data_IF_006484628582
#
_entry.id   IF_006484628582
#
_cell.length_a   1.000
_cell.length_b   1.000
_cell.length_c   1.000
_cell.angle_alpha   90.00
_cell.angle_beta   90.00
_cell.angle_gamma   90.00
#
_symmetry.space_group_name_H-M   'P 1'
#
loop_
_entity.id
_entity.type
_entity.pdbx_description
1 polymer ?
2 non-polymer ?
3 non-polymer ?
4 non-polymer ?
5 non-polymer ?
6 water ?
#
# COMPACT_ATOMS: atom_id res chain seq x y z
N UNK A 3 -24.03 -3.81 -21.82
CA UNK A 3 -22.78 -3.92 -22.58
C UNK A 3 -21.57 -3.66 -21.68
N UNK A 4 -20.46 -4.30 -22.00
CA UNK A 4 -19.29 -4.23 -21.15
C UNK A 4 -18.73 -2.80 -21.08
N UNK A 5 -18.16 -2.42 -19.96
CA UNK A 5 -17.48 -1.12 -19.90
C UNK A 5 -16.27 -1.09 -20.82
N UNK A 6 -16.08 0.05 -21.48
CA UNK A 6 -14.96 0.27 -22.39
C UNK A 6 -13.83 0.89 -21.58
N UNK A 7 -12.97 0.03 -21.03
CA UNK A 7 -11.94 0.48 -20.09
C UNK A 7 -10.60 -0.16 -20.43
N UNK A 8 -9.54 0.48 -19.94
CA UNK A 8 -8.16 0.04 -20.10
C UNK A 8 -7.60 -0.11 -18.68
N UNK A 9 -7.50 -1.36 -18.21
CA UNK A 9 -7.11 -1.58 -16.83
C UNK A 9 -5.63 -1.32 -16.57
N UNK A 10 -4.86 -1.02 -17.62
CA UNK A 10 -3.48 -0.59 -17.46
C UNK A 10 -3.33 0.93 -17.54
N UNK A 11 -4.44 1.65 -17.63
CA UNK A 11 -4.43 3.11 -17.75
C UNK A 11 -4.68 3.74 -16.40
N UNK A 12 -3.75 4.56 -15.94
CA UNK A 12 -3.91 5.16 -14.62
C UNK A 12 -5.17 5.99 -14.48
N UNK A 13 -5.68 6.51 -15.60
CA UNK A 13 -6.87 7.34 -15.53
C UNK A 13 -8.11 6.55 -15.13
N UNK A 14 -8.10 5.23 -15.39
CA UNK A 14 -9.22 4.40 -14.95
C UNK A 14 -9.35 4.41 -13.44
N UNK A 15 -8.24 4.32 -12.73
CA UNK A 15 -8.25 4.23 -11.27
C UNK A 15 -8.43 5.57 -10.59
N UNK A 16 -8.22 6.66 -11.32
CA UNK A 16 -8.56 7.98 -10.81
C UNK A 16 -10.05 8.27 -10.99
N UNK A 17 -10.75 7.45 -11.77
CA UNK A 17 -12.17 7.63 -12.01
C UNK A 17 -12.96 7.05 -10.85
N UNK A 18 -13.89 7.84 -10.33
CA UNK A 18 -14.82 7.34 -9.33
C UNK A 18 -15.94 6.52 -9.95
N UNK A 19 -15.82 6.17 -11.22
CA UNK A 19 -16.71 5.22 -11.87
C UNK A 19 -16.04 3.87 -12.07
N UNK A 20 -14.83 3.68 -11.52
CA UNK A 20 -14.16 2.38 -11.61
C UNK A 20 -15.01 1.30 -10.94
N UNK A 21 -15.58 1.60 -9.79
CA UNK A 21 -16.34 0.60 -9.07
C UNK A 21 -17.60 0.20 -9.82
N UNK A 22 -18.20 1.11 -10.60
CA UNK A 22 -19.30 0.72 -11.46
C UNK A 22 -18.83 -0.27 -12.52
N UNK A 23 -17.62 -0.08 -13.04
CA UNK A 23 -17.07 -1.03 -14.01
C UNK A 23 -16.80 -2.38 -13.36
N UNK A 24 -16.20 -2.36 -12.17
CA UNK A 24 -15.96 -3.60 -11.43
C UNK A 24 -17.27 -4.36 -11.25
N UNK A 25 -18.34 -3.64 -10.92
CA UNK A 25 -19.61 -4.30 -10.63
C UNK A 25 -20.12 -5.04 -11.85
N UNK A 26 -19.93 -4.48 -13.04
CA UNK A 26 -20.33 -5.19 -14.26
C UNK A 26 -19.49 -6.45 -14.45
N UNK A 27 -18.17 -6.33 -14.27
CA UNK A 27 -17.28 -7.47 -14.36
C UNK A 27 -17.75 -8.61 -13.47
N UNK A 28 -17.98 -8.29 -12.19
CA UNK A 28 -18.30 -9.33 -11.23
C UNK A 28 -19.60 -10.01 -11.59
N UNK A 29 -20.52 -9.32 -12.27
CA UNK A 29 -21.83 -9.87 -12.58
C UNK A 29 -21.91 -10.54 -13.95
N UNK A 30 -20.96 -10.27 -14.85
CA UNK A 30 -21.13 -10.68 -16.23
C UNK A 30 -19.94 -11.43 -16.82
N UNK A 31 -18.72 -11.12 -16.35
CA UNK A 31 -17.53 -11.83 -16.82
C UNK A 31 -16.47 -11.71 -15.73
N UNK A 32 -16.54 -12.57 -14.70
CA UNK A 32 -15.67 -12.38 -13.51
C UNK A 32 -14.19 -12.29 -13.84
N UNK A 33 -13.70 -13.12 -14.76
CA UNK A 33 -12.34 -13.00 -15.28
C UNK A 33 -12.50 -12.22 -16.57
N UNK A 34 -12.31 -10.90 -16.46
CA UNK A 34 -12.64 -9.92 -17.48
C UNK A 34 -11.46 -9.65 -18.39
N UNK A 35 -11.74 -9.40 -19.67
CA UNK A 35 -10.75 -8.88 -20.60
C UNK A 35 -11.13 -7.47 -21.02
N UNK A 36 -10.21 -6.54 -20.83
CA UNK A 36 -10.47 -5.13 -21.10
C UNK A 36 -10.33 -4.85 -22.60
N UNK A 37 -10.40 -3.57 -22.98
CA UNK A 37 -10.46 -3.21 -24.39
C UNK A 37 -9.25 -3.72 -25.15
N UNK A 38 -8.11 -3.88 -24.49
CA UNK A 38 -6.88 -4.33 -25.11
C UNK A 38 -6.62 -5.81 -24.90
N UNK A 39 -7.57 -6.53 -24.32
CA UNK A 39 -7.42 -7.95 -24.09
C UNK A 39 -6.74 -8.34 -22.80
N UNK A 40 -6.44 -7.39 -21.93
CA UNK A 40 -5.78 -7.69 -20.67
C UNK A 40 -6.77 -8.35 -19.71
N UNK A 41 -6.38 -9.50 -19.18
CA UNK A 41 -7.24 -10.29 -18.30
C UNK A 41 -7.13 -9.81 -16.87
N UNK A 42 -8.25 -9.83 -16.16
CA UNK A 42 -8.27 -9.38 -14.77
C UNK A 42 -9.32 -10.15 -13.99
N UNK A 43 -8.92 -10.66 -12.83
CA UNK A 43 -9.85 -11.34 -11.92
C UNK A 43 -10.54 -10.28 -11.05
N UNK A 44 -11.87 -10.19 -11.17
CA UNK A 44 -12.62 -9.12 -10.54
C UNK A 44 -13.40 -9.57 -9.30
N UNK A 45 -13.69 -10.87 -9.17
CA UNK A 45 -14.46 -11.35 -8.04
C UNK A 45 -13.50 -11.76 -6.91
N UNK A 46 -14.01 -11.67 -5.68
CA UNK A 46 -13.28 -12.17 -4.52
C UNK A 46 -12.92 -13.64 -4.71
N UNK A 47 -13.86 -14.44 -5.22
CA UNK A 47 -13.60 -15.86 -5.44
C UNK A 47 -12.45 -16.07 -6.42
N UNK A 48 -12.47 -15.36 -7.54
CA UNK A 48 -11.45 -15.60 -8.56
C UNK A 48 -10.09 -15.14 -8.08
N UNK A 49 -10.04 -14.03 -7.34
CA UNK A 49 -8.77 -13.55 -6.81
C UNK A 49 -8.20 -14.58 -5.84
N UNK A 50 -9.01 -15.05 -4.90
CA UNK A 50 -8.56 -16.06 -3.94
C UNK A 50 -8.11 -17.32 -4.67
N UNK A 51 -8.90 -17.78 -5.65
CA UNK A 51 -8.54 -19.02 -6.33
C UNK A 51 -7.22 -18.87 -7.09
N UNK A 52 -6.98 -17.69 -7.66
CA UNK A 52 -5.69 -17.45 -8.32
C UNK A 52 -4.57 -17.36 -7.29
N UNK A 53 -4.82 -16.68 -6.17
CA UNK A 53 -3.81 -16.56 -5.13
C UNK A 53 -3.38 -17.94 -4.63
N UNK A 54 -4.33 -18.87 -4.55
CA UNK A 54 -4.07 -20.20 -3.99
C UNK A 54 -3.38 -21.16 -4.96
N UNK A 55 -3.14 -20.74 -6.20
CA UNK A 55 -2.49 -21.59 -7.20
C UNK A 55 -1.27 -20.90 -7.76
N UNK A 56 -0.25 -20.65 -6.92
CA UNK A 56 0.94 -19.92 -7.40
C UNK A 56 1.72 -20.64 -8.50
N UNK A 57 1.59 -21.97 -8.59
CA UNK A 57 2.30 -22.71 -9.63
C UNK A 57 1.69 -22.46 -11.00
N UNK A 58 0.42 -22.08 -11.05
CA UNK A 58 -0.25 -21.68 -12.28
C UNK A 58 -0.25 -20.17 -12.47
N UNK A 59 -0.40 -19.42 -11.38
CA UNK A 59 -0.46 -17.96 -11.40
C UNK A 59 0.81 -17.49 -10.69
N UNK A 60 1.87 -17.27 -11.47
CA UNK A 60 3.21 -17.06 -10.95
C UNK A 60 3.52 -15.58 -10.75
N UNK A 61 4.42 -15.31 -9.80
CA UNK A 61 4.95 -13.97 -9.59
C UNK A 61 6.27 -13.74 -10.30
N UNK A 62 6.86 -14.77 -10.89
CA UNK A 62 8.24 -14.69 -11.39
C UNK A 62 8.37 -13.91 -12.69
N UNK A 63 7.27 -13.46 -13.27
CA UNK A 63 7.31 -12.58 -14.41
C UNK A 63 7.19 -11.11 -14.05
N UNK A 64 7.16 -10.79 -12.77
CA UNK A 64 6.89 -9.44 -12.32
C UNK A 64 5.41 -9.22 -12.06
N UNK A 65 5.12 -8.24 -11.21
CA UNK A 65 3.76 -8.00 -10.76
C UNK A 65 3.12 -6.79 -11.41
N UNK A 66 3.76 -6.20 -12.42
CA UNK A 66 3.17 -5.16 -13.26
C UNK A 66 2.88 -5.69 -14.66
N UNK A 67 1.95 -5.09 -15.39
CA UNK A 67 1.40 -5.76 -16.59
C UNK A 67 2.31 -5.77 -17.79
N UNK A 68 3.32 -4.91 -17.87
CA UNK A 68 4.18 -4.86 -19.05
C UNK A 68 5.60 -4.48 -18.66
N UNK A 69 6.07 -4.94 -17.51
CA UNK A 69 7.39 -4.68 -17.02
C UNK A 69 8.00 -6.00 -16.57
N UNK A 70 9.29 -6.22 -16.82
CA UNK A 70 9.91 -7.49 -16.44
C UNK A 70 10.10 -7.59 -14.94
N UNK A 71 10.45 -8.79 -14.50
CA UNK A 71 10.66 -9.05 -13.08
C UNK A 71 11.91 -8.35 -12.58
N UNK A 72 11.89 -7.98 -11.30
CA UNK A 72 13.04 -7.52 -10.56
C UNK A 72 13.46 -8.57 -9.54
N UNK A 73 14.74 -8.65 -9.19
CA UNK A 73 15.19 -9.70 -8.24
C UNK A 73 14.85 -9.37 -6.79
N UNK A 74 13.55 -9.38 -6.50
CA UNK A 74 13.06 -9.11 -5.16
C UNK A 74 11.97 -10.12 -4.81
N UNK A 75 11.70 -10.23 -3.50
CA UNK A 75 10.79 -11.23 -2.96
C UNK A 75 9.46 -11.28 -3.71
N UNK A 76 8.86 -10.12 -3.97
CA UNK A 76 7.51 -10.09 -4.55
C UNK A 76 7.50 -10.57 -5.99
N UNK A 77 8.66 -10.69 -6.63
CA UNK A 77 8.76 -11.19 -8.00
C UNK A 77 9.36 -12.59 -8.04
N UNK A 78 9.18 -13.35 -6.97
CA UNK A 78 9.73 -14.70 -6.87
C UNK A 78 8.65 -15.68 -6.49
N UNK A 79 8.87 -16.95 -6.86
CA UNK A 79 8.00 -18.05 -6.47
C UNK A 79 8.71 -18.92 -5.45
N UNK A 80 7.93 -19.68 -4.70
CA UNK A 80 8.52 -20.67 -3.79
C UNK A 80 9.18 -21.77 -4.61
N UNK A 81 10.27 -22.35 -4.11
CA UNK A 81 10.83 -22.17 -2.76
C UNK A 81 11.78 -20.98 -2.60
N UNK A 82 12.26 -20.37 -3.68
CA UNK A 82 13.19 -19.26 -3.54
C UNK A 82 12.54 -18.10 -2.79
N UNK A 83 11.27 -17.81 -3.08
CA UNK A 83 10.57 -16.74 -2.39
C UNK A 83 10.54 -16.97 -0.88
N UNK A 84 10.26 -18.21 -0.47
CA UNK A 84 10.13 -18.49 0.96
C UNK A 84 11.42 -18.21 1.71
N UNK A 85 12.56 -18.59 1.13
CA UNK A 85 13.84 -18.31 1.77
C UNK A 85 14.08 -16.81 1.88
N UNK A 86 13.84 -16.08 0.77
CA UNK A 86 14.04 -14.64 0.79
C UNK A 86 13.14 -13.98 1.82
N UNK A 87 11.88 -14.39 1.90
CA UNK A 87 10.96 -13.78 2.85
C UNK A 87 11.34 -14.11 4.30
N UNK A 88 11.78 -15.35 4.55
CA UNK A 88 12.24 -15.71 5.89
C UNK A 88 13.43 -14.86 6.30
N UNK A 89 14.32 -14.56 5.36
CA UNK A 89 15.49 -13.74 5.68
C UNK A 89 15.07 -12.32 6.03
N UNK A 90 14.17 -11.74 5.22
CA UNK A 90 13.74 -10.37 5.47
C UNK A 90 12.81 -10.30 6.67
N UNK A 91 12.14 -11.41 7.01
CA UNK A 91 11.20 -11.41 8.11
C UNK A 91 11.84 -11.03 9.44
N UNK A 92 13.17 -11.13 9.55
CA UNK A 92 13.85 -10.71 10.77
C UNK A 92 13.52 -9.27 11.14
N UNK A 93 13.27 -8.42 10.16
CA UNK A 93 12.90 -7.05 10.43
C UNK A 93 11.44 -6.82 10.74
N UNK A 94 10.62 -7.88 10.70
CA UNK A 94 9.18 -7.72 10.80
C UNK A 94 8.54 -8.77 11.70
N UNK A 95 9.30 -9.31 12.65
CA UNK A 95 8.70 -10.14 13.68
C UNK A 95 7.67 -9.33 14.47
N UNK A 96 6.71 -10.03 15.08
CA UNK A 96 5.66 -9.31 15.80
C UNK A 96 6.24 -8.50 16.93
N UNK A 97 7.31 -8.98 17.56
CA UNK A 97 7.95 -8.25 18.64
C UNK A 97 8.61 -6.97 18.14
N UNK A 98 9.38 -7.06 17.06
CA UNK A 98 10.08 -5.88 16.57
C UNK A 98 9.09 -4.80 16.15
N UNK A 99 7.98 -5.18 15.53
CA UNK A 99 7.03 -4.18 15.05
C UNK A 99 6.30 -3.54 16.22
N UNK A 100 5.80 -4.37 17.14
CA UNK A 100 5.06 -3.82 18.28
C UNK A 100 5.93 -2.85 19.07
N UNK A 101 7.22 -3.15 19.19
CA UNK A 101 8.12 -2.28 19.94
C UNK A 101 8.32 -0.92 19.31
N UNK A 102 7.92 -0.73 18.05
CA UNK A 102 8.00 0.57 17.39
C UNK A 102 6.89 1.52 17.81
N UNK A 103 5.95 1.06 18.64
CA UNK A 103 4.76 1.84 18.93
C UNK A 103 5.12 3.22 19.47
N UNK A 104 6.02 3.27 20.47
CA UNK A 104 6.37 4.55 21.08
C UNK A 104 6.98 5.50 20.06
N UNK A 105 7.87 4.99 19.20
CA UNK A 105 8.55 5.89 18.26
C UNK A 105 7.59 6.35 17.18
N UNK A 106 6.70 5.47 16.72
CA UNK A 106 5.72 5.88 15.72
C UNK A 106 4.75 6.90 16.30
N UNK A 107 4.29 6.67 17.53
CA UNK A 107 3.40 7.63 18.18
C UNK A 107 4.07 8.99 18.31
N UNK A 108 5.36 9.01 18.66
CA UNK A 108 6.07 10.29 18.77
C UNK A 108 6.06 11.02 17.43
N UNK A 109 6.26 10.30 16.34
CA UNK A 109 6.21 10.92 15.02
C UNK A 109 4.82 11.50 14.75
N UNK A 110 3.79 10.74 15.14
CA UNK A 110 2.41 11.18 14.92
C UNK A 110 2.18 12.49 15.66
N UNK A 111 2.64 12.58 16.91
CA UNK A 111 2.39 13.79 17.69
C UNK A 111 3.21 14.97 17.18
N UNK A 112 4.43 14.72 16.70
CA UNK A 112 5.22 15.79 16.10
C UNK A 112 4.51 16.34 14.86
N UNK A 113 3.99 15.45 14.01
CA UNK A 113 3.32 15.90 12.79
C UNK A 113 2.07 16.69 13.13
N UNK A 114 1.28 16.22 14.09
CA UNK A 114 0.10 16.99 14.49
C UNK A 114 0.51 18.29 15.17
N UNK A 115 1.62 18.28 15.92
CA UNK A 115 2.11 19.51 16.51
C UNK A 115 2.36 20.59 15.47
N UNK A 116 2.77 20.20 14.26
CA UNK A 116 3.12 21.15 13.23
C UNK A 116 1.91 21.88 12.64
N UNK A 117 0.68 21.42 12.91
CA UNK A 117 -0.48 22.04 12.28
C UNK A 117 -1.59 22.37 13.26
N UNK A 118 -1.48 21.88 14.49
CA UNK A 118 -2.62 21.94 15.40
C UNK A 118 -2.99 23.39 15.76
N UNK A 119 -2.02 24.30 15.70
CA UNK A 119 -2.30 25.70 16.01
C UNK A 119 -2.97 26.44 14.85
N UNK A 120 -2.94 25.87 13.65
CA UNK A 120 -3.37 26.60 12.46
C UNK A 120 -4.88 26.56 12.27
N UNK A 121 -5.52 25.46 12.62
CA UNK A 121 -6.93 25.28 12.33
C UNK A 121 -7.24 24.77 10.94
N UNK A 122 -6.22 24.57 10.10
CA UNK A 122 -6.38 24.03 8.76
C UNK A 122 -5.09 23.34 8.36
N UNK A 123 -5.21 22.23 7.63
CA UNK A 123 -4.04 21.62 7.02
C UNK A 123 -4.53 20.83 5.81
N UNK A 124 -3.58 20.42 4.97
CA UNK A 124 -3.83 19.42 3.93
C UNK A 124 -3.52 18.06 4.56
N UNK A 125 -4.57 17.27 4.80
CA UNK A 125 -4.39 16.00 5.53
C UNK A 125 -3.43 15.08 4.80
N UNK A 126 -3.39 15.13 3.48
CA UNK A 126 -2.44 14.33 2.71
C UNK A 126 -1.02 14.84 2.92
N UNK A 127 -0.78 16.10 2.56
CA UNK A 127 0.58 16.64 2.57
C UNK A 127 1.18 16.66 3.98
N UNK A 128 0.35 16.94 4.99
CA UNK A 128 0.87 17.25 6.31
C UNK A 128 0.80 16.11 7.31
N UNK A 129 0.01 15.07 7.04
CA UNK A 129 -0.14 13.98 8.00
C UNK A 129 -0.02 12.61 7.35
N UNK A 130 -0.81 12.36 6.30
CA UNK A 130 -0.85 11.01 5.75
C UNK A 130 0.42 10.67 4.98
N UNK A 131 0.96 11.64 4.24
CA UNK A 131 2.14 11.36 3.43
C UNK A 131 3.43 11.32 4.25
N UNK A 132 3.63 12.23 5.20
CA UNK A 132 4.91 12.22 5.92
C UNK A 132 5.08 11.06 6.87
N UNK A 133 4.00 10.59 7.53
CA UNK A 133 4.20 9.58 8.56
C UNK A 133 4.83 8.32 8.01
N UNK A 134 4.31 7.69 6.96
CA UNK A 134 4.92 6.43 6.49
C UNK A 134 6.38 6.59 6.10
N UNK A 135 6.75 7.73 5.51
CA UNK A 135 8.13 7.99 5.12
C UNK A 135 9.03 8.19 6.32
N UNK A 136 8.51 8.84 7.37
CA UNK A 136 9.31 9.04 8.57
C UNK A 136 9.55 7.71 9.31
N UNK A 137 8.56 6.83 9.33
CA UNK A 137 8.75 5.52 9.96
C UNK A 137 9.79 4.72 9.21
N UNK A 138 9.62 4.60 7.89
CA UNK A 138 10.58 3.84 7.09
C UNK A 138 11.93 4.54 7.08
N UNK A 139 11.93 5.86 6.98
CA UNK A 139 13.18 6.60 7.02
C UNK A 139 13.97 6.33 8.27
N UNK A 140 13.28 6.32 9.43
CA UNK A 140 13.98 6.04 10.68
C UNK A 140 14.51 4.61 10.73
N UNK A 141 13.79 3.66 10.12
CA UNK A 141 14.28 2.29 10.05
C UNK A 141 15.53 2.20 9.18
N UNK A 142 15.64 3.05 8.16
CA UNK A 142 16.75 3.01 7.22
C UNK A 142 17.87 3.98 7.56
N UNK A 143 17.75 4.71 8.66
CA UNK A 143 18.79 5.64 9.05
C UNK A 143 18.82 6.94 8.28
N UNK A 144 17.68 7.40 7.78
CA UNK A 144 17.60 8.64 7.01
C UNK A 144 17.47 9.81 7.99
N UNK A 145 18.33 10.81 7.83
CA UNK A 145 18.22 12.02 8.64
C UNK A 145 16.87 12.68 8.37
N UNK A 146 16.23 13.23 9.41
CA UNK A 146 14.88 13.81 9.19
C UNK A 146 14.81 14.82 8.06
N UNK A 147 15.82 15.69 7.93
CA UNK A 147 15.79 16.70 6.88
C UNK A 147 16.03 16.11 5.51
N UNK A 148 16.35 14.83 5.41
CA UNK A 148 16.53 14.16 4.13
C UNK A 148 15.36 13.27 3.76
N UNK A 149 14.35 13.17 4.63
CA UNK A 149 13.16 12.38 4.30
C UNK A 149 12.54 12.83 2.99
N UNK A 150 12.50 14.14 2.75
CA UNK A 150 11.82 14.62 1.56
C UNK A 150 12.50 14.13 0.28
N UNK A 151 13.84 13.98 0.29
CA UNK A 151 14.53 13.38 -0.85
C UNK A 151 14.06 11.96 -1.09
N UNK A 152 13.95 11.17 -0.02
CA UNK A 152 13.51 9.79 -0.17
C UNK A 152 12.04 9.72 -0.59
N UNK A 153 11.21 10.62 -0.07
CA UNK A 153 9.81 10.68 -0.49
C UNK A 153 9.70 10.88 -1.99
N UNK A 154 10.57 11.71 -2.57
CA UNK A 154 10.51 11.96 -4.00
C UNK A 154 11.05 10.77 -4.80
N UNK A 155 12.13 10.14 -4.32
CA UNK A 155 12.59 8.92 -4.97
C UNK A 155 11.48 7.88 -4.99
N UNK A 156 10.80 7.70 -3.86
CA UNK A 156 9.72 6.71 -3.78
C UNK A 156 8.59 7.08 -4.72
N UNK A 157 8.22 8.35 -4.76
CA UNK A 157 7.22 8.82 -5.71
C UNK A 157 7.61 8.47 -7.14
N UNK A 158 8.86 8.77 -7.51
CA UNK A 158 9.34 8.47 -8.85
C UNK A 158 9.20 7.00 -9.17
N UNK A 159 9.64 6.14 -8.24
CA UNK A 159 9.62 4.70 -8.49
C UNK A 159 8.21 4.15 -8.52
N UNK A 160 7.35 4.58 -7.59
CA UNK A 160 5.94 4.20 -7.63
C UNK A 160 5.34 4.57 -8.98
N UNK A 161 5.64 5.77 -9.46
CA UNK A 161 5.06 6.25 -10.71
C UNK A 161 5.50 5.38 -11.88
N UNK A 162 6.77 4.96 -11.87
CA UNK A 162 7.25 4.05 -12.91
C UNK A 162 6.44 2.75 -12.89
N UNK A 163 6.18 2.21 -11.71
CA UNK A 163 5.39 0.99 -11.60
C UNK A 163 3.94 1.20 -11.98
N UNK A 164 3.48 2.45 -12.01
CA UNK A 164 2.07 2.79 -12.17
C UNK A 164 1.74 3.23 -13.59
N UNK A 165 2.63 3.01 -14.56
CA UNK A 165 2.39 3.49 -15.92
C UNK A 165 3.42 2.87 -16.85
N UNK A 166 3.37 3.30 -18.12
CA UNK A 166 4.40 3.03 -19.12
C UNK A 166 5.07 4.37 -19.39
N UNK A 167 6.26 4.57 -18.82
CA UNK A 167 6.85 5.90 -18.77
C UNK A 167 7.50 6.24 -20.10
N UNK A 168 7.74 7.53 -20.30
CA UNK A 168 8.54 8.02 -21.41
C UNK A 168 10.02 7.80 -21.10
N UNK A 169 10.89 8.17 -22.05
CA UNK A 169 12.33 8.06 -21.81
C UNK A 169 12.77 9.00 -20.71
N UNK A 170 12.29 10.25 -20.73
CA UNK A 170 12.66 11.20 -19.70
C UNK A 170 12.25 10.69 -18.31
N UNK A 171 11.10 10.02 -18.23
CA UNK A 171 10.66 9.47 -16.94
C UNK A 171 11.33 8.13 -16.63
N UNK A 172 11.71 7.37 -17.65
CA UNK A 172 12.57 6.22 -17.42
C UNK A 172 13.91 6.67 -16.84
N UNK A 173 14.47 7.75 -17.37
CA UNK A 173 15.76 8.22 -16.88
C UNK A 173 15.66 8.71 -15.44
N UNK A 174 14.59 9.44 -15.12
CA UNK A 174 14.39 9.90 -13.75
C UNK A 174 14.30 8.71 -12.79
N UNK A 175 13.62 7.64 -13.21
CA UNK A 175 13.51 6.46 -12.36
C UNK A 175 14.89 5.82 -12.14
N UNK A 176 15.66 5.68 -13.22
CA UNK A 176 17.01 5.13 -13.08
C UNK A 176 17.86 5.99 -12.16
N UNK A 177 17.74 7.31 -12.28
CA UNK A 177 18.52 8.21 -11.43
C UNK A 177 18.16 8.03 -9.95
N UNK A 178 16.85 7.93 -9.66
CA UNK A 178 16.42 7.76 -8.28
C UNK A 178 16.92 6.44 -7.70
N UNK A 179 16.88 5.37 -8.51
CA UNK A 179 17.43 4.11 -8.03
C UNK A 179 18.93 4.22 -7.75
N UNK A 180 19.67 4.85 -8.68
CA UNK A 180 21.11 5.00 -8.50
C UNK A 180 21.40 5.72 -7.19
N UNK A 181 20.65 6.78 -6.89
CA UNK A 181 20.84 7.50 -5.63
C UNK A 181 20.48 6.63 -4.43
N UNK A 182 19.38 5.88 -4.54
CA UNK A 182 19.00 5.00 -3.43
C UNK A 182 20.03 3.88 -3.24
N UNK A 183 20.55 3.35 -4.35
CA UNK A 183 21.55 2.30 -4.27
C UNK A 183 22.81 2.80 -3.54
N UNK A 184 23.27 3.98 -3.92
CA UNK A 184 24.47 4.54 -3.29
C UNK A 184 24.27 4.73 -1.79
N UNK A 185 23.14 5.33 -1.40
CA UNK A 185 22.85 5.54 0.01
C UNK A 185 22.83 4.21 0.77
N UNK A 186 22.13 3.23 0.23
CA UNK A 186 21.91 1.98 0.96
C UNK A 186 23.20 1.20 1.11
N UNK A 187 24.02 1.15 0.05
CA UNK A 187 25.27 0.43 0.15
C UNK A 187 26.22 1.10 1.13
N UNK A 188 26.13 2.42 1.27
CA UNK A 188 26.89 3.10 2.32
C UNK A 188 26.41 2.65 3.70
N UNK A 189 25.09 2.60 3.90
CA UNK A 189 24.57 2.08 5.16
C UNK A 189 25.05 0.66 5.41
N UNK A 190 24.95 -0.19 4.39
CA UNK A 190 25.35 -1.59 4.55
C UNK A 190 26.80 -1.69 5.00
N UNK A 191 27.68 -0.91 4.36
CA UNK A 191 29.08 -0.91 4.77
C UNK A 191 29.22 -0.46 6.22
N UNK A 192 28.50 0.59 6.59
CA UNK A 192 28.63 1.13 7.95
C UNK A 192 28.15 0.13 8.98
N UNK A 193 27.10 -0.62 8.68
CA UNK A 193 26.50 -1.52 9.67
C UNK A 193 27.17 -2.88 9.73
N UNK A 194 27.69 -3.38 8.61
CA UNK A 194 28.52 -4.57 8.66
C UNK A 194 29.74 -4.36 9.55
N UNK A 195 30.17 -3.11 9.73
CA UNK A 195 31.35 -2.79 10.52
C UNK A 195 31.00 -2.47 11.97
N UNK A 196 29.98 -1.64 12.18
CA UNK A 196 29.49 -1.28 13.51
C UNK A 196 27.98 -1.48 13.53
N UNK A 197 27.51 -2.69 13.86
CA UNK A 197 26.06 -2.93 13.84
C UNK A 197 25.33 -2.05 14.85
N UNK A 198 24.12 -1.63 14.47
CA UNK A 198 23.20 -0.95 15.38
C UNK A 198 21.94 -1.78 15.50
N UNK A 199 20.82 -1.16 15.84
CA UNK A 199 19.54 -1.85 15.94
C UNK A 199 18.56 -1.44 14.84
N UNK A 200 19.07 -0.88 13.73
CA UNK A 200 18.22 -0.43 12.64
C UNK A 200 17.98 -1.58 11.66
N UNK A 201 17.20 -1.30 10.60
CA UNK A 201 16.72 -2.37 9.74
C UNK A 201 17.87 -3.04 8.99
N UNK A 202 18.80 -2.25 8.45
CA UNK A 202 19.90 -2.86 7.70
C UNK A 202 20.73 -3.75 8.62
N UNK A 203 20.92 -3.34 9.88
CA UNK A 203 21.67 -4.16 10.82
C UNK A 203 20.97 -5.50 11.03
N UNK A 204 19.66 -5.48 11.21
CA UNK A 204 18.92 -6.72 11.46
C UNK A 204 18.96 -7.61 10.23
N UNK A 205 18.83 -7.01 9.05
CA UNK A 205 18.84 -7.81 7.81
C UNK A 205 20.22 -8.39 7.54
N UNK A 206 21.28 -7.66 7.89
CA UNK A 206 22.62 -8.19 7.69
C UNK A 206 22.86 -9.40 8.58
N UNK A 207 22.32 -9.39 9.79
CA UNK A 207 22.55 -10.49 10.73
C UNK A 207 21.59 -11.67 10.51
N UNK A 208 20.56 -11.51 9.68
CA UNK A 208 19.58 -12.57 9.48
C UNK A 208 20.22 -13.77 8.79
N UNK A 209 19.92 -14.97 9.31
CA UNK A 209 20.43 -16.21 8.72
C UNK A 209 19.33 -17.24 8.71
N UNK A 210 19.18 -17.94 7.58
CA UNK A 210 18.14 -18.96 7.41
C UNK A 210 18.68 -20.05 6.51
N UNK A 211 18.52 -21.30 6.93
CA UNK A 211 18.96 -22.46 6.14
C UNK A 211 20.45 -22.34 5.79
N UNK A 212 21.22 -21.70 6.68
CA UNK A 212 22.63 -21.45 6.41
C UNK A 212 22.92 -20.30 5.48
N UNK A 213 21.90 -19.53 5.08
CA UNK A 213 22.04 -18.50 4.06
C UNK A 213 21.88 -17.10 4.65
N UNK A 214 22.45 -16.12 3.96
CA UNK A 214 22.30 -14.72 4.33
C UNK A 214 22.00 -13.90 3.08
N UNK A 215 21.60 -12.66 3.31
CA UNK A 215 21.30 -11.75 2.20
C UNK A 215 22.58 -11.10 1.70
N UNK A 216 22.76 -11.11 0.38
CA UNK A 216 23.87 -10.42 -0.23
C UNK A 216 23.62 -8.90 -0.21
N UNK A 217 24.68 -8.14 -0.48
CA UNK A 217 24.51 -6.70 -0.63
C UNK A 217 23.49 -6.37 -1.71
N UNK A 218 23.56 -7.07 -2.85
CA UNK A 218 22.59 -6.86 -3.91
C UNK A 218 21.16 -7.07 -3.39
N UNK A 219 20.97 -8.14 -2.62
CA UNK A 219 19.64 -8.47 -2.13
C UNK A 219 19.18 -7.49 -1.07
N UNK A 220 20.11 -7.00 -0.23
CA UNK A 220 19.74 -6.03 0.79
C UNK A 220 19.23 -4.74 0.15
N UNK A 221 19.85 -4.32 -0.96
CA UNK A 221 19.40 -3.11 -1.65
C UNK A 221 18.00 -3.33 -2.22
N UNK A 222 17.80 -4.47 -2.90
CA UNK A 222 16.52 -4.73 -3.56
C UNK A 222 15.40 -4.88 -2.54
N UNK A 223 15.64 -5.60 -1.44
CA UNK A 223 14.59 -5.86 -0.48
C UNK A 223 14.26 -4.61 0.33
N UNK A 224 15.28 -3.79 0.67
CA UNK A 224 14.98 -2.54 1.35
C UNK A 224 14.26 -1.56 0.43
N UNK A 225 14.54 -1.63 -0.87
CA UNK A 225 13.81 -0.80 -1.84
C UNK A 225 12.34 -1.20 -1.89
N UNK A 226 12.07 -2.51 -1.91
CA UNK A 226 10.69 -2.98 -1.88
C UNK A 226 9.96 -2.48 -0.64
N UNK A 227 10.64 -2.48 0.50
CA UNK A 227 10.04 -1.98 1.74
C UNK A 227 9.81 -0.47 1.65
N UNK A 228 10.78 0.27 1.12
CA UNK A 228 10.61 1.71 0.97
C UNK A 228 9.39 2.05 0.13
N UNK A 229 9.33 1.50 -1.09
CA UNK A 229 8.24 1.82 -2.00
C UNK A 229 6.95 1.21 -1.48
N UNK A 230 7.00 -0.06 -1.07
CA UNK A 230 5.76 -0.76 -0.75
C UNK A 230 5.06 -0.27 0.50
N UNK A 231 5.80 0.38 1.40
CA UNK A 231 5.20 0.76 2.67
C UNK A 231 4.97 2.24 2.83
N UNK A 232 5.31 3.01 1.80
CA UNK A 232 5.22 4.45 1.88
C UNK A 232 3.86 4.96 1.37
N UNK A 233 3.73 5.10 0.05
CA UNK A 233 2.52 5.72 -0.49
C UNK A 233 1.31 4.81 -0.34
N UNK A 234 1.51 3.50 -0.13
CA UNK A 234 0.38 2.64 0.20
C UNK A 234 -0.29 3.09 1.50
N UNK A 235 0.47 3.11 2.58
CA UNK A 235 -0.07 3.49 3.88
C UNK A 235 -0.67 4.87 3.84
N UNK A 236 0.01 5.81 3.17
CA UNK A 236 -0.53 7.16 2.97
C UNK A 236 -1.99 7.12 2.54
N UNK A 237 -2.28 6.34 1.50
CA UNK A 237 -3.61 6.42 0.88
C UNK A 237 -4.70 5.82 1.78
N UNK A 238 -4.35 4.84 2.61
CA UNK A 238 -5.35 4.35 3.55
C UNK A 238 -5.61 5.36 4.66
N UNK A 239 -4.56 6.03 5.11
CA UNK A 239 -4.72 7.08 6.12
C UNK A 239 -5.63 8.19 5.62
N UNK A 240 -5.36 8.69 4.42
CA UNK A 240 -6.15 9.80 3.89
C UNK A 240 -7.54 9.34 3.51
N UNK A 241 -7.63 8.32 2.67
CA UNK A 241 -8.94 7.85 2.24
C UNK A 241 -9.80 7.28 3.35
N UNK A 242 -9.17 6.59 4.31
CA UNK A 242 -9.92 6.09 5.43
C UNK A 242 -10.45 7.19 6.31
N UNK A 243 -9.61 8.18 6.64
CA UNK A 243 -10.08 9.30 7.42
C UNK A 243 -11.16 10.08 6.69
N UNK A 244 -11.03 10.18 5.36
CA UNK A 244 -12.06 10.84 4.58
C UNK A 244 -13.43 10.22 4.84
N UNK A 245 -13.50 8.89 4.83
CA UNK A 245 -14.76 8.22 5.06
C UNK A 245 -15.27 8.46 6.47
N UNK A 246 -14.38 8.55 7.46
CA UNK A 246 -14.83 8.89 8.80
C UNK A 246 -15.49 10.26 8.81
N UNK A 247 -14.94 11.20 8.03
CA UNK A 247 -15.44 12.57 8.04
C UNK A 247 -16.71 12.72 7.21
N UNK A 248 -16.88 11.92 6.17
CA UNK A 248 -18.10 11.98 5.37
C UNK A 248 -19.29 11.35 6.07
N UNK A 249 -19.06 10.43 7.01
CA UNK A 249 -20.11 9.72 7.74
C UNK A 249 -19.89 10.03 9.21
N UNK A 250 -20.40 11.18 9.67
CA UNK A 250 -20.07 11.67 11.00
C UNK A 250 -20.47 10.68 12.09
N UNK A 251 -21.51 9.88 11.84
CA UNK A 251 -21.87 8.84 12.81
C UNK A 251 -20.69 7.91 13.06
N UNK A 252 -19.90 7.61 12.02
CA UNK A 252 -18.74 6.75 12.17
C UNK A 252 -17.66 7.45 12.97
N UNK A 253 -17.36 8.71 12.63
CA UNK A 253 -16.45 9.51 13.44
C UNK A 253 -16.89 9.52 14.90
N UNK A 254 -18.17 9.77 15.15
CA UNK A 254 -18.68 9.88 16.51
C UNK A 254 -18.55 8.56 17.26
N UNK A 255 -18.79 7.43 16.58
CA UNK A 255 -18.63 6.13 17.22
C UNK A 255 -17.21 5.94 17.72
N UNK A 256 -16.23 6.20 16.85
CA UNK A 256 -14.83 5.97 17.20
C UNK A 256 -14.38 6.90 18.32
N UNK A 257 -14.88 8.14 18.31
CA UNK A 257 -14.45 9.09 19.32
C UNK A 257 -14.86 8.67 20.72
N UNK A 258 -16.03 8.04 20.86
CA UNK A 258 -16.53 7.68 22.17
C UNK A 258 -16.18 6.25 22.59
N UNK A 259 -15.52 5.47 21.72
CA UNK A 259 -15.18 4.09 22.04
C UNK A 259 -13.87 3.72 21.40
N UNK A 260 -12.75 3.89 22.12
CA UNK A 260 -11.45 3.53 21.52
C UNK A 260 -11.34 2.07 21.12
N UNK A 261 -12.08 1.17 21.76
CA UNK A 261 -11.97 -0.25 21.44
C UNK A 261 -12.51 -0.57 20.05
N UNK A 262 -13.15 0.38 19.38
CA UNK A 262 -13.63 0.18 18.02
C UNK A 262 -12.56 0.48 16.99
N UNK A 263 -11.39 0.97 17.39
CA UNK A 263 -10.39 1.37 16.41
C UNK A 263 -9.87 0.21 15.57
N UNK A 264 -9.56 -0.97 16.10
CA UNK A 264 -9.10 -2.05 15.22
C UNK A 264 -10.06 -2.33 14.07
N UNK A 265 -11.36 -2.41 14.36
CA UNK A 265 -12.32 -2.64 13.30
C UNK A 265 -12.38 -1.49 12.31
N UNK A 266 -12.23 -0.26 12.81
CA UNK A 266 -12.20 0.89 11.91
C UNK A 266 -11.04 0.80 10.93
N UNK A 267 -9.84 0.44 11.44
CA UNK A 267 -8.67 0.37 10.56
C UNK A 267 -8.89 -0.67 9.46
N UNK A 268 -9.52 -1.79 9.80
CA UNK A 268 -9.80 -2.80 8.79
C UNK A 268 -10.74 -2.28 7.71
N UNK A 269 -11.77 -1.52 8.11
CA UNK A 269 -12.69 -0.97 7.12
C UNK A 269 -12.03 0.13 6.30
N UNK A 270 -11.09 0.88 6.88
CA UNK A 270 -10.33 1.82 6.08
C UNK A 270 -9.53 1.10 5.00
N UNK A 271 -8.91 -0.02 5.37
CA UNK A 271 -8.15 -0.81 4.42
C UNK A 271 -9.05 -1.39 3.33
N UNK A 272 -10.17 -2.01 3.71
CA UNK A 272 -11.07 -2.57 2.71
C UNK A 272 -11.47 -1.49 1.70
N UNK A 273 -11.87 -0.33 2.21
CA UNK A 273 -12.43 0.72 1.36
C UNK A 273 -11.39 1.31 0.43
N UNK A 274 -10.19 1.60 0.93
CA UNK A 274 -9.21 2.36 0.17
C UNK A 274 -8.43 1.49 -0.80
N UNK A 275 -8.19 0.22 -0.45
CA UNK A 275 -7.39 -0.70 -1.26
C UNK A 275 -6.33 0.02 -2.07
N UNK A 276 -5.31 0.57 -1.42
CA UNK A 276 -4.33 1.40 -2.17
C UNK A 276 -3.65 0.67 -3.31
N UNK A 277 -3.38 -0.61 -3.14
CA UNK A 277 -2.84 -1.44 -4.22
C UNK A 277 -4.01 -1.92 -5.07
N UNK A 278 -4.18 -1.33 -6.24
CA UNK A 278 -5.34 -1.62 -7.07
C UNK A 278 -5.22 -2.96 -7.77
N UNK A 279 -4.00 -3.43 -7.99
CA UNK A 279 -3.84 -4.72 -8.64
C UNK A 279 -2.41 -5.21 -8.51
N UNK A 280 -2.27 -6.54 -8.54
CA UNK A 280 -0.97 -7.15 -8.70
C UNK A 280 -1.13 -8.20 -9.81
N UNK A 281 -0.08 -8.37 -10.63
CA UNK A 281 -0.18 -9.27 -11.78
C UNK A 281 0.35 -10.64 -11.44
N UNK A 282 -0.17 -11.64 -12.16
CA UNK A 282 0.30 -13.02 -12.15
C UNK A 282 0.48 -13.46 -13.59
N UNK A 283 1.57 -14.16 -13.88
CA UNK A 283 1.80 -14.68 -15.22
C UNK A 283 1.37 -16.13 -15.26
N UNK A 284 0.66 -16.50 -16.31
CA UNK A 284 0.16 -17.86 -16.45
C UNK A 284 1.29 -18.78 -16.92
N UNK A 285 1.42 -19.93 -16.26
CA UNK A 285 2.44 -20.91 -16.61
C UNK A 285 1.90 -21.98 -17.55
N UNK A 286 0.62 -21.94 -17.89
CA UNK A 286 0.05 -22.87 -18.85
C UNK A 286 -1.32 -22.36 -19.27
N UNK A 287 -1.78 -22.82 -20.43
CA UNK A 287 -3.15 -22.56 -20.83
C UNK A 287 -4.10 -23.09 -19.75
N UNK A 288 -5.17 -22.35 -19.48
CA UNK A 288 -6.10 -22.79 -18.44
C UNK A 288 -7.44 -22.10 -18.60
N UNK A 289 -8.50 -22.85 -18.28
CA UNK A 289 -9.86 -22.32 -18.21
C UNK A 289 -10.11 -21.94 -16.76
N UNK A 290 -10.25 -20.63 -16.51
CA UNK A 290 -10.29 -20.09 -15.14
C UNK A 290 -11.57 -19.29 -14.94
N UNK A 291 -12.49 -19.84 -14.17
CA UNK A 291 -13.77 -19.21 -13.89
C UNK A 291 -14.41 -18.67 -15.17
N UNK A 292 -14.39 -19.49 -16.21
CA UNK A 292 -15.13 -19.23 -17.43
C UNK A 292 -14.36 -18.52 -18.52
N UNK A 293 -13.11 -18.13 -18.27
CA UNK A 293 -12.32 -17.40 -19.26
C UNK A 293 -11.08 -18.19 -19.59
N UNK A 294 -10.83 -18.37 -20.89
CA UNK A 294 -9.62 -19.04 -21.35
C UNK A 294 -8.42 -18.12 -21.22
N UNK A 295 -7.39 -18.60 -20.54
CA UNK A 295 -6.14 -17.85 -20.38
C UNK A 295 -5.00 -18.61 -21.05
N UNK A 296 -4.05 -17.87 -21.59
CA UNK A 296 -2.95 -18.43 -22.37
C UNK A 296 -1.64 -18.37 -21.61
N UNK A 297 -0.87 -19.44 -21.71
CA UNK A 297 0.46 -19.48 -21.09
C UNK A 297 1.25 -18.24 -21.49
N UNK A 298 1.79 -17.56 -20.48
CA UNK A 298 2.68 -16.45 -20.71
C UNK A 298 2.04 -15.08 -20.59
N UNK A 299 0.72 -15.00 -20.66
CA UNK A 299 0.06 -13.71 -20.47
C UNK A 299 -0.07 -13.42 -18.98
N UNK A 300 -0.28 -12.14 -18.67
CA UNK A 300 -0.43 -11.70 -17.29
C UNK A 300 -1.90 -11.39 -17.01
N UNK A 301 -2.34 -11.79 -15.81
CA UNK A 301 -3.68 -11.50 -15.31
C UNK A 301 -3.57 -10.63 -14.09
N UNK A 302 -4.40 -9.58 -14.02
CA UNK A 302 -4.45 -8.73 -12.84
C UNK A 302 -5.35 -9.33 -11.77
N UNK A 303 -4.95 -9.15 -10.52
CA UNK A 303 -5.84 -9.38 -9.38
C UNK A 303 -6.37 -8.03 -8.91
N UNK A 304 -7.68 -7.80 -9.07
CA UNK A 304 -8.28 -6.49 -8.77
C UNK A 304 -8.71 -6.46 -7.32
N UNK A 305 -7.83 -6.01 -6.44
CA UNK A 305 -8.10 -6.12 -5.01
C UNK A 305 -9.23 -5.20 -4.57
N UNK A 306 -9.34 -4.00 -5.17
CA UNK A 306 -10.47 -3.14 -4.81
C UNK A 306 -11.79 -3.76 -5.25
N UNK A 307 -11.85 -4.29 -6.48
CA UNK A 307 -13.06 -4.98 -6.91
C UNK A 307 -13.44 -6.08 -5.95
N UNK A 308 -12.47 -6.89 -5.52
CA UNK A 308 -12.75 -7.98 -4.60
C UNK A 308 -13.27 -7.45 -3.27
N UNK A 309 -12.74 -6.29 -2.83
CA UNK A 309 -13.13 -5.70 -1.55
C UNK A 309 -14.54 -5.11 -1.57
N UNK A 310 -15.14 -4.97 -2.76
CA UNK A 310 -16.52 -4.49 -2.87
C UNK A 310 -17.42 -5.56 -3.48
N UNK A 311 -17.04 -6.83 -3.36
CA UNK A 311 -17.80 -7.94 -3.91
C UNK A 311 -18.96 -8.28 -2.98
N UNK A 312 -20.18 -8.07 -3.47
CA UNK A 312 -21.38 -8.29 -2.67
C UNK A 312 -21.52 -9.74 -2.23
N UNK A 313 -20.86 -10.67 -2.92
CA UNK A 313 -20.92 -12.07 -2.51
C UNK A 313 -20.27 -12.30 -1.17
N UNK A 314 -19.40 -11.39 -0.73
CA UNK A 314 -18.63 -11.54 0.50
C UNK A 314 -18.95 -10.44 1.50
N UNK A 315 -19.15 -9.21 1.04
CA UNK A 315 -19.37 -8.05 1.89
C UNK A 315 -20.78 -7.54 1.66
N UNK A 316 -21.62 -7.65 2.68
CA UNK A 316 -22.98 -7.13 2.59
C UNK A 316 -22.94 -5.61 2.49
N UNK A 317 -23.72 -5.06 1.56
CA UNK A 317 -23.77 -3.62 1.32
C UNK A 317 -22.37 -3.03 1.24
N UNK A 318 -21.58 -3.44 0.24
CA UNK A 318 -20.16 -3.05 0.22
C UNK A 318 -19.93 -1.55 0.08
N UNK A 319 -20.89 -0.81 -0.47
CA UNK A 319 -20.73 0.63 -0.59
C UNK A 319 -21.08 1.37 0.69
N UNK A 320 -21.39 0.66 1.77
CA UNK A 320 -21.58 1.27 3.09
C UNK A 320 -20.28 1.14 3.88
N UNK A 321 -19.73 2.28 4.29
CA UNK A 321 -18.56 2.29 5.17
C UNK A 321 -19.02 2.05 6.60
N UNK A 322 -18.54 0.97 7.22
CA UNK A 322 -19.01 0.55 8.54
C UNK A 322 -17.83 0.07 9.36
N UNK A 323 -17.37 0.89 10.31
CA UNK A 323 -16.19 0.55 11.10
C UNK A 323 -16.41 -0.70 11.93
N UNK A 324 -17.67 -1.07 12.17
CA UNK A 324 -18.01 -2.24 12.99
C UNK A 324 -18.09 -3.53 12.18
N UNK A 325 -17.86 -3.46 10.87
CA UNK A 325 -18.00 -4.60 9.97
C UNK A 325 -17.28 -5.83 10.52
N UNK A 326 -18.04 -6.91 10.73
CA UNK A 326 -17.53 -8.18 11.20
C UNK A 326 -18.38 -9.28 10.56
N UNK A 327 -17.80 -10.12 9.71
CA UNK A 327 -16.38 -10.24 9.36
C UNK A 327 -15.93 -9.17 8.38
N UNK A 328 -14.61 -9.02 8.22
CA UNK A 328 -14.05 -8.04 7.28
C UNK A 328 -12.77 -8.62 6.68
N UNK A 329 -12.94 -9.72 5.96
CA UNK A 329 -11.79 -10.44 5.38
C UNK A 329 -11.40 -9.84 4.04
N UNK A 330 -11.00 -8.57 4.10
CA UNK A 330 -10.65 -7.84 2.88
C UNK A 330 -9.30 -8.31 2.34
N UNK A 331 -9.03 -7.94 1.10
CA UNK A 331 -7.83 -8.33 0.37
C UNK A 331 -6.92 -7.14 0.07
N UNK A 332 -6.98 -6.09 0.90
CA UNK A 332 -6.11 -4.95 0.66
C UNK A 332 -4.64 -5.35 0.72
N UNK A 333 -4.31 -6.32 1.58
CA UNK A 333 -2.95 -6.85 1.71
C UNK A 333 -2.74 -8.12 0.88
N UNK A 334 -3.70 -8.46 0.03
CA UNK A 334 -3.61 -9.71 -0.72
C UNK A 334 -3.92 -10.94 0.12
N UNK A 335 -3.38 -12.07 -0.31
CA UNK A 335 -3.67 -13.36 0.29
C UNK A 335 -2.67 -14.38 -0.22
N UNK A 336 -2.30 -15.30 0.66
CA UNK A 336 -1.46 -16.42 0.28
C UNK A 336 0.02 -16.17 0.54
N UNK A 337 0.88 -16.76 -0.30
CA UNK A 337 2.30 -16.73 0.01
C UNK A 337 2.90 -15.34 -0.08
N UNK A 338 2.28 -14.40 -0.81
CA UNK A 338 2.81 -13.04 -0.92
C UNK A 338 2.07 -12.03 -0.04
N UNK A 339 1.16 -12.50 0.82
CA UNK A 339 0.46 -11.63 1.77
C UNK A 339 1.40 -10.62 2.39
N UNK A 340 0.96 -9.35 2.40
CA UNK A 340 1.84 -8.22 2.72
C UNK A 340 2.68 -8.47 3.96
N UNK A 341 4.00 -8.44 3.79
CA UNK A 341 4.90 -8.64 4.91
C UNK A 341 4.81 -7.50 5.92
N UNK A 342 4.44 -6.30 5.47
CA UNK A 342 4.39 -5.14 6.35
C UNK A 342 3.02 -4.87 6.93
N UNK A 343 2.12 -5.85 6.86
CA UNK A 343 0.73 -5.60 7.24
C UNK A 343 0.61 -5.17 8.70
N UNK A 344 1.42 -5.74 9.59
CA UNK A 344 1.34 -5.31 10.98
C UNK A 344 1.86 -3.90 11.15
N UNK A 345 2.94 -3.55 10.47
CA UNK A 345 3.47 -2.19 10.59
C UNK A 345 2.50 -1.18 10.02
N UNK A 346 1.92 -1.47 8.85
CA UNK A 346 0.93 -0.57 8.28
C UNK A 346 -0.23 -0.36 9.22
N UNK A 347 -0.75 -1.45 9.80
CA UNK A 347 -1.88 -1.33 10.73
C UNK A 347 -1.51 -0.52 11.95
N UNK A 348 -0.28 -0.69 12.45
CA UNK A 348 0.15 0.08 13.61
C UNK A 348 0.23 1.58 13.30
N UNK A 349 0.81 1.95 12.16
CA UNK A 349 0.84 3.35 11.76
C UNK A 349 -0.57 3.93 11.67
N UNK A 350 -1.49 3.18 11.05
CA UNK A 350 -2.85 3.68 10.87
C UNK A 350 -3.54 3.87 12.22
N UNK A 351 -3.37 2.90 13.14
CA UNK A 351 -4.02 2.99 14.45
C UNK A 351 -3.48 4.18 15.24
N UNK A 352 -2.15 4.32 15.31
CA UNK A 352 -1.56 5.36 16.15
C UNK A 352 -1.89 6.75 15.63
N UNK A 353 -1.87 6.96 14.32
CA UNK A 353 -2.22 8.28 13.81
C UNK A 353 -3.70 8.57 13.98
N UNK A 354 -4.55 7.58 13.70
CA UNK A 354 -5.99 7.82 13.79
C UNK A 354 -6.44 8.10 15.22
N UNK A 355 -5.93 7.37 16.21
CA UNK A 355 -6.40 7.69 17.56
C UNK A 355 -6.00 9.12 17.94
N UNK A 356 -4.82 9.57 17.51
CA UNK A 356 -4.36 10.92 17.82
C UNK A 356 -5.14 11.97 17.04
N UNK A 357 -5.47 11.70 15.77
CA UNK A 357 -6.32 12.61 15.04
C UNK A 357 -7.68 12.73 15.72
N UNK A 358 -8.24 11.62 16.18
CA UNK A 358 -9.55 11.65 16.81
C UNK A 358 -9.53 12.50 18.08
N UNK A 359 -8.51 12.36 18.93
CA UNK A 359 -8.50 13.06 20.22
C UNK A 359 -7.96 14.47 20.13
N UNK A 360 -6.99 14.73 19.26
CA UNK A 360 -6.36 16.04 19.20
C UNK A 360 -7.04 16.99 18.22
N UNK A 361 -7.72 16.45 17.21
CA UNK A 361 -8.49 17.23 16.24
C UNK A 361 -9.94 16.79 16.30
N UNK A 362 -10.58 16.91 17.48
CA UNK A 362 -11.86 16.21 17.68
C UNK A 362 -13.00 16.72 16.80
N UNK A 363 -12.98 17.98 16.38
CA UNK A 363 -14.02 18.51 15.51
C UNK A 363 -13.56 18.61 14.06
N UNK A 364 -12.60 17.79 13.66
CA UNK A 364 -12.10 17.80 12.29
C UNK A 364 -13.23 17.64 11.29
N UNK A 365 -13.14 18.38 10.19
CA UNK A 365 -14.11 18.24 9.12
C UNK A 365 -13.47 18.59 7.78
N UNK A 366 -14.01 18.03 6.71
CA UNK A 366 -13.51 18.30 5.37
C UNK A 366 -13.98 19.68 4.92
N UNK A 367 -13.07 20.41 4.26
CA UNK A 367 -13.42 21.74 3.78
C UNK A 367 -14.48 21.62 2.67
N UNK A 368 -14.17 20.87 1.63
CA UNK A 368 -15.07 20.63 0.51
C UNK A 368 -15.25 19.13 0.34
N UNK A 369 -16.20 18.74 -0.52
CA UNK A 369 -16.64 17.36 -0.64
C UNK A 369 -15.86 16.63 -1.72
N UNK A 370 -16.22 15.35 -1.96
CA UNK A 370 -15.35 14.44 -2.68
C UNK A 370 -15.37 14.63 -4.19
N UNK A 371 -16.48 15.08 -4.77
CA UNK A 371 -16.53 15.20 -6.22
C UNK A 371 -15.41 16.10 -6.74
N UNK A 372 -14.87 16.96 -5.88
CA UNK A 372 -13.78 17.85 -6.26
C UNK A 372 -12.41 17.34 -5.81
N UNK A 373 -12.35 16.29 -4.99
CA UNK A 373 -11.08 15.75 -4.53
C UNK A 373 -10.55 14.73 -5.53
N UNK A 374 -9.47 15.03 -6.23
CA UNK A 374 -8.98 14.09 -7.24
C UNK A 374 -8.20 12.95 -6.63
N UNK A 375 -8.25 11.81 -7.32
CA UNK A 375 -7.43 10.64 -7.06
C UNK A 375 -6.25 10.65 -8.01
N UNK A 376 -5.12 10.14 -7.55
CA UNK A 376 -3.90 10.23 -8.35
C UNK A 376 -3.99 9.26 -9.52
N UNK A 377 -3.87 9.72 -10.76
CA UNK A 377 -3.88 8.77 -11.89
C UNK A 377 -2.66 7.87 -11.85
N UNK A 378 -2.91 6.58 -11.62
CA UNK A 378 -1.87 5.57 -11.46
C UNK A 378 -2.57 4.23 -11.57
N UNK A 379 -1.93 3.26 -12.22
CA UNK A 379 -2.54 1.96 -12.46
C UNK A 379 -2.13 0.91 -11.43
N UNK A 380 -1.35 1.30 -10.41
CA UNK A 380 -0.82 0.35 -9.43
C UNK A 380 -1.23 0.77 -8.01
N UNK A 381 -0.65 1.84 -7.48
CA UNK A 381 -1.00 2.35 -6.15
C UNK A 381 -1.60 3.73 -6.35
N UNK A 382 -2.74 3.98 -5.71
CA UNK A 382 -3.41 5.26 -5.90
C UNK A 382 -4.29 5.62 -4.71
N UNK A 383 -4.47 6.92 -4.54
CA UNK A 383 -5.27 7.47 -3.47
C UNK A 383 -5.39 8.97 -3.67
N UNK A 384 -5.81 9.67 -2.61
CA UNK A 384 -6.09 11.10 -2.72
C UNK A 384 -4.81 11.93 -2.95
N UNK A 385 -4.93 12.93 -3.81
CA UNK A 385 -3.82 13.86 -4.00
C UNK A 385 -3.78 14.90 -2.88
N UNK A 386 -4.94 15.32 -2.39
CA UNK A 386 -5.07 16.44 -1.47
C UNK A 386 -6.35 16.27 -0.69
N UNK A 387 -6.37 16.76 0.55
CA UNK A 387 -7.54 16.64 1.42
C UNK A 387 -7.51 17.77 2.43
N UNK A 388 -7.91 18.96 2.02
CA UNK A 388 -7.99 20.08 2.98
C UNK A 388 -9.01 19.80 4.08
N UNK A 389 -8.60 20.08 5.32
CA UNK A 389 -9.43 19.85 6.49
C UNK A 389 -9.26 21.03 7.46
N UNK A 390 -10.30 21.27 8.25
CA UNK A 390 -10.29 22.32 9.27
C UNK A 390 -10.66 21.74 10.62
N UNK A 391 -10.29 22.46 11.67
CA UNK A 391 -10.50 22.02 13.04
C UNK A 391 -10.28 23.20 13.96
N UNK A 392 -10.78 23.09 15.19
CA UNK A 392 -10.50 24.11 16.20
C UNK A 392 -9.04 24.03 16.61
N UNK A 393 -8.29 25.14 16.58
CA UNK A 393 -6.88 25.06 16.96
C UNK A 393 -6.68 24.61 18.40
N UNK A 394 -5.51 24.06 18.67
CA UNK A 394 -5.10 23.68 20.01
C UNK A 394 -3.59 23.83 20.11
N UNK A 395 -3.05 23.92 21.33
CA UNK A 395 -1.60 24.08 21.48
C UNK A 395 -0.88 22.76 21.30
N UNK A 396 0.38 22.78 20.86
CA UNK A 396 1.11 21.52 20.65
C UNK A 396 1.41 20.81 21.98
N UNK A 397 1.81 19.54 21.86
CA UNK A 397 2.25 18.76 23.00
C UNK A 397 3.74 18.90 23.27
N UNK A 398 4.54 19.24 22.26
CA UNK A 398 5.95 19.46 22.44
C UNK A 398 6.81 18.32 21.95
#
# INVERSE_FOLDING_TARGET
GTEAPDVDLADGNFYASREARAAYRWMRANQPVFRDRNGLAAASTYQAVIDAERQPELFSNAGGIRPDQPALPMMIDMDDPAHLLRRKLVNAGFTRKRVKDKEASIAALCDTLIDAVCERGECDFVRDLAAPLPMAVIGDMLGVRPEQRDMFLRWSDDLVTFLSSHVSQEDFQITMDAFAAYNDFTRATIAARRADPTDDLVSVLVSSEVDGERLSDDELVMETLLILIGGDETTRHTLSGGTEQLLRNRDQWDLLQRDPSLLPGAIEEMLRWTAPVKNMCRVLTADTEFHGTALCAGEKMMLLFESANFDEAVFCEPEKFDVQRNPNSHLAFGFGTHFCLGNQLARLELSLMTERVLRRLPDLRLVADDSVLPLRPANFVSGLESMPVVFTPSPPLG
#
